data_IF_552145159699
#
_entry.id   IF_552145159699
#
_cell.length_a   1.000
_cell.length_b   1.000
_cell.length_c   1.000
_cell.angle_alpha   90.00
_cell.angle_beta   90.00
_cell.angle_gamma   90.00
#
_symmetry.space_group_name_H-M   'P 1'
#
loop_
_entity.id
_entity.type
_entity.pdbx_description
1 polymer ?
#
# COMPACT_ATOMS: atom_id res chain seq x y z
N UNK A 1 21.22 -16.79 -10.90
CA UNK A 1 20.29 -17.39 -10.55
C UNK A 1 20.55 -18.64 -11.63
N UNK A 2 20.41 -19.65 -11.07
CA UNK A 2 20.43 -20.65 -11.94
C UNK A 2 20.49 -22.07 -10.74
N UNK A 3 19.90 -22.71 -9.95
CA UNK A 3 19.84 -24.06 -9.39
C UNK A 3 18.67 -24.86 -10.15
N UNK A 4 18.64 -25.29 -11.19
CA UNK A 4 18.33 -25.99 -11.97
C UNK A 4 18.69 -26.25 -13.91
N UNK A 5 19.17 -25.21 -14.29
CA UNK A 5 19.37 -25.77 -15.13
C UNK A 5 18.74 -25.53 -16.32
N UNK A 6 17.32 -24.90 -16.29
CA UNK A 6 15.85 -24.60 -16.90
C UNK A 6 16.11 -23.17 -17.13
N UNK A 7 15.70 -23.02 -18.42
CA UNK A 7 15.08 -21.18 -18.60
C UNK A 7 13.90 -20.96 -17.79
N UNK A 8 14.07 -20.19 -17.12
CA UNK A 8 12.68 -19.78 -16.47
C UNK A 8 12.55 -18.33 -16.52
N UNK A 9 11.34 -17.70 -16.71
CA UNK A 9 10.90 -16.81 -16.46
C UNK A 9 11.25 -16.47 -14.68
N UNK A 10 12.24 -15.07 -14.45
CA UNK A 10 12.62 -14.99 -13.01
C UNK A 10 11.62 -14.43 -12.86
N UNK A 11 11.49 -14.51 -11.18
CA UNK A 11 10.95 -13.75 -10.61
C UNK A 11 10.82 -12.36 -10.40
N UNK A 12 9.41 -11.70 -11.28
CA UNK A 12 9.66 -10.40 -11.21
C UNK A 12 9.57 -9.21 -10.29
N UNK A 13 9.08 -9.75 -9.13
CA UNK A 13 8.88 -9.15 -7.81
C UNK A 13 7.53 -9.07 -7.67
N UNK A 14 6.95 -9.15 -6.58
CA UNK A 14 6.12 -8.93 -5.61
C UNK A 14 5.32 -7.67 -5.59
N UNK A 15 4.21 -7.14 -5.31
CA UNK A 15 4.14 -5.45 -4.74
C UNK A 15 4.11 -6.06 -3.19
N UNK A 16 4.77 -5.26 -2.44
CA UNK A 16 4.74 -5.66 -1.04
C UNK A 16 3.64 -4.35 -0.43
N UNK A 17 3.07 -5.61 0.24
CA UNK A 17 1.60 -5.09 0.86
C UNK A 17 1.70 -5.40 2.52
N UNK A 18 1.87 -4.87 3.54
CA UNK A 18 1.40 -5.58 4.70
C UNK A 18 0.43 -5.34 5.42
N UNK A 19 -0.50 -6.05 6.47
CA UNK A 19 -1.47 -5.95 6.64
C UNK A 19 -1.50 -6.30 8.33
N UNK A 20 -1.67 -5.52 9.22
CA UNK A 20 -1.72 -5.77 10.45
C UNK A 20 -3.02 -6.12 10.89
N UNK A 21 -3.19 -6.81 11.69
CA UNK A 21 -4.66 -7.13 12.11
C UNK A 21 -4.32 -6.88 14.28
N UNK A 22 -4.22 -5.44 14.79
CA UNK A 22 -4.75 -5.39 15.97
C UNK A 22 -6.27 -5.25 16.77
N UNK A 23 -6.36 -5.84 17.98
CA UNK A 23 -8.06 -5.70 18.45
C UNK A 23 -8.06 -4.32 18.29
N UNK A 24 -9.06 -3.66 17.58
CA UNK A 24 -9.97 -2.61 17.53
C UNK A 24 -9.08 -1.39 16.10
N UNK A 25 -8.40 -1.43 16.08
CA UNK A 25 -7.78 -0.93 14.57
C UNK A 25 -7.26 -1.84 13.53
N UNK A 26 -7.94 -1.81 12.19
CA UNK A 26 -7.11 -2.82 11.30
C UNK A 26 -6.22 -1.43 10.49
N UNK A 27 -5.09 -2.04 10.41
CA UNK A 27 -3.74 -0.68 9.47
C UNK A 27 -3.61 -1.62 8.38
N UNK A 28 -3.52 -0.85 6.86
CA UNK A 28 -2.90 -1.50 5.74
C UNK A 28 -1.79 -0.56 5.68
N UNK A 29 -1.08 -1.06 4.84
CA UNK A 29 0.34 -0.38 4.14
C UNK A 29 0.96 -1.31 2.91
N UNK A 30 0.89 -0.32 1.98
CA UNK A 30 1.76 -0.92 0.63
C UNK A 30 2.24 -0.18 0.16
N UNK A 31 3.05 -0.58 -0.96
CA UNK A 31 4.53 0.69 -1.61
C UNK A 31 5.40 1.44 -0.51
N UNK A 32 5.78 2.39 -1.14
CA UNK A 32 6.71 3.27 -0.58
C UNK A 32 5.69 4.73 -0.43
N UNK A 33 5.49 5.00 0.71
CA UNK A 33 4.65 5.88 1.78
C UNK A 33 5.60 6.69 2.48
N UNK A 34 6.67 6.86 2.18
CA UNK A 34 7.82 7.76 2.49
C UNK A 34 7.56 9.45 2.73
N UNK A 35 6.63 9.28 0.83
CA UNK A 35 7.02 10.76 0.49
C UNK A 35 7.73 11.40 -0.20
N UNK A 36 8.24 12.56 -0.66
CA UNK A 36 10.02 13.17 -1.24
C UNK A 36 9.49 14.09 -2.49
N UNK A 37 10.37 15.57 -2.66
CA UNK A 37 10.29 15.91 -3.29
C UNK A 37 9.11 16.06 -4.92
N UNK A 38 9.46 15.20 -5.14
CA UNK A 38 8.98 14.52 -6.70
C UNK A 38 8.01 13.94 -6.32
N UNK A 39 6.76 13.51 -5.15
CA UNK A 39 5.87 13.28 -4.95
C UNK A 39 4.12 13.88 -4.26
N UNK A 40 3.21 13.62 -4.96
CA UNK A 40 2.07 14.46 -4.23
C UNK A 40 1.50 13.85 -2.96
N UNK A 41 0.50 14.24 -2.13
CA UNK A 41 0.20 13.19 -1.25
C UNK A 41 -1.42 13.89 -0.82
N UNK A 42 -2.17 12.72 -1.13
CA UNK A 42 -3.84 12.92 -0.64
C UNK A 42 -3.45 12.32 0.67
N UNK A 43 -4.02 13.41 1.65
CA UNK A 43 -4.66 12.81 2.92
C UNK A 43 -5.98 12.62 3.18
N UNK A 44 -6.86 11.86 3.71
CA UNK A 44 -8.38 11.65 3.67
C UNK A 44 -8.83 11.60 5.61
N UNK A 45 -9.06 12.52 6.27
CA UNK A 45 -8.99 11.93 7.72
C UNK A 45 -10.13 12.04 8.20
N UNK A 46 -11.06 11.03 9.22
CA UNK A 46 -12.32 11.76 9.90
C UNK A 46 -11.97 10.87 11.26
N UNK A 47 -11.63 12.01 12.09
CA UNK A 47 -11.57 11.44 13.47
C UNK A 47 -12.74 10.90 14.25
N UNK A 48 -14.23 11.52 13.53
CA UNK A 48 -15.42 10.78 14.19
C UNK A 48 -15.81 9.48 13.70
N UNK A 49 -15.28 8.92 12.78
CA UNK A 49 -15.25 7.36 12.45
C UNK A 49 -13.55 6.85 12.26
N UNK A 50 -12.98 7.25 12.89
CA UNK A 50 -11.48 6.74 13.28
C UNK A 50 -10.67 6.32 12.31
N UNK A 51 -11.00 7.37 11.06
CA UNK A 51 -10.49 6.69 9.75
C UNK A 51 -9.49 7.94 9.09
N UNK A 52 -8.32 7.08 8.60
CA UNK A 52 -7.63 7.77 7.70
C UNK A 52 -6.85 7.40 6.75
N UNK A 53 -6.69 7.85 5.74
CA UNK A 53 -6.24 7.43 4.62
C UNK A 53 -4.92 8.20 4.25
N UNK A 54 -3.78 7.94 3.49
CA UNK A 54 -2.46 8.65 2.74
C UNK A 54 -2.15 7.82 1.88
N UNK A 55 -1.92 8.22 0.42
CA UNK A 55 -1.53 8.14 -0.45
C UNK A 55 -0.30 9.25 -1.07
N UNK A 56 0.36 8.08 -1.57
CA UNK A 56 1.34 8.86 -1.83
C UNK A 56 1.41 8.62 -3.56
N UNK A 57 1.58 9.76 -4.29
CA UNK A 57 1.73 9.66 -6.02
C UNK A 57 3.43 10.61 -6.39
N UNK A 58 3.74 9.82 -7.32
CA UNK A 58 4.93 10.10 -8.24
C UNK A 58 4.39 10.01 -9.95
N UNK A 59 4.53 10.95 -10.53
CA UNK A 59 4.20 10.88 -11.98
C UNK A 59 2.92 10.40 -12.15
N UNK A 60 2.00 11.09 -11.17
CA UNK A 60 0.10 10.13 -11.40
C UNK A 60 -0.16 8.99 -11.43
N UNK A 61 1.04 8.09 -10.52
CA UNK A 61 0.95 7.10 -10.14
C UNK A 61 1.06 6.57 -8.64
N UNK A 62 0.18 5.48 -7.81
CA UNK A 62 0.40 5.23 -6.56
C UNK A 62 1.47 4.59 -6.16
N UNK A 63 2.36 5.28 -5.48
CA UNK A 63 3.91 5.46 -4.67
C UNK A 63 3.93 4.03 -3.48
N UNK A 64 2.81 4.41 -2.94
CA UNK A 64 2.70 3.96 -1.71
C UNK A 64 1.19 4.61 -1.03
N UNK A 65 0.59 3.93 0.05
CA UNK A 65 -0.36 4.39 1.10
C UNK A 65 -0.48 3.81 2.26
N UNK A 66 -1.11 4.27 3.62
CA UNK A 66 -1.59 3.94 4.76
C UNK A 66 -2.65 4.15 4.89
N UNK A 67 -3.21 3.13 5.33
CA UNK A 67 -4.99 3.14 5.77
C UNK A 67 -4.99 2.61 7.80
N UNK A 68 -5.51 3.53 8.47
CA UNK A 68 -5.84 3.06 9.29
C UNK A 68 -7.50 3.51 9.74
N UNK A 69 -8.41 2.43 10.30
CA UNK A 69 -9.82 2.20 10.81
C UNK A 69 -10.03 1.41 10.09
N UNK A 70 -11.87 1.00 10.70
CA UNK A 70 -12.60 -0.07 10.33
C UNK A 70 -12.21 -0.76 8.71
N UNK A 71 -11.41 -1.23 8.71
CA UNK A 71 -11.06 -1.84 6.87
C UNK A 71 -12.55 -2.76 6.19
N UNK A 72 -13.31 -2.08 6.40
CA UNK A 72 -14.62 -2.20 5.24
C UNK A 72 -13.68 -2.09 3.78
N UNK A 73 -13.16 -1.32 3.46
CA UNK A 73 -12.77 -0.60 2.22
C UNK A 73 -11.26 -0.88 1.80
N UNK A 74 -10.29 -1.55 2.49
CA UNK A 74 -9.10 -2.15 2.25
C UNK A 74 -8.70 -2.60 0.83
N UNK A 75 -9.97 -3.81 0.57
CA UNK A 75 -9.20 -4.76 -0.38
C UNK A 75 -9.61 -3.91 -1.98
N UNK A 76 -10.23 -2.79 -1.89
CA UNK A 76 -10.59 -2.10 -3.19
C UNK A 76 -9.22 -1.56 -4.07
N UNK A 77 -8.30 -1.20 -3.50
CA UNK A 77 -6.78 -0.08 -3.59
C UNK A 77 -5.92 -1.32 -4.45
N UNK A 78 -6.27 -2.64 -4.30
CA UNK A 78 -5.18 -3.74 -4.79
C UNK A 78 -5.43 -3.84 -6.68
N UNK A 79 -6.70 -3.53 -7.01
CA UNK A 79 -7.30 -3.90 -8.62
C UNK A 79 -7.32 -3.07 -9.41
N UNK A 80 -6.62 -1.52 -9.45
CA UNK A 80 -6.45 -1.05 -10.31
C UNK A 80 -4.62 -0.53 -10.17
#
# INVERSE_FOLDING_TARGET
DHLVEIETLGYAGSVTSTKLKVTGVDVFSAGDFSGGGDTEEIVFRDAGRGVYKRIVLEDGKIKGAVLYGDTSDGGWYFQL
#
